data_IF_979575571472
#
_entry.id   IF_979575571472
#
_cell.length_a   1.000
_cell.length_b   1.000
_cell.length_c   1.000
_cell.angle_alpha   90.00
_cell.angle_beta   90.00
_cell.angle_gamma   90.00
#
_symmetry.space_group_name_H-M   'P 1'
#
loop_
_entity.id
_entity.type
_entity.pdbx_description
1 polymer ?
#
# COMPACT_ATOMS: atom_id res chain seq x y z
N UNK A 1 2.81 -20.21 -15.11
CA UNK A 1 3.64 -19.78 -14.50
C UNK A 1 3.34 -18.66 -13.48
N UNK A 2 3.52 -18.71 -12.21
CA UNK A 2 3.06 -17.98 -11.45
C UNK A 2 3.49 -16.51 -11.12
N UNK A 3 2.55 -15.48 -11.85
CA UNK A 3 3.50 -14.55 -12.69
C UNK A 3 3.69 -13.49 -10.94
N UNK A 4 5.57 -13.27 -11.21
CA UNK A 4 6.12 -12.48 -10.24
C UNK A 4 4.81 -11.15 -9.52
N UNK A 5 4.77 -11.31 -8.26
CA UNK A 5 3.61 -10.32 -7.78
C UNK A 5 4.84 -8.50 -7.23
N UNK A 6 4.37 -8.11 -7.99
CA UNK A 6 4.84 -6.55 -7.47
C UNK A 6 4.89 -6.23 -6.31
N UNK A 7 5.19 -6.40 -5.22
CA UNK A 7 4.97 -6.27 -3.91
C UNK A 7 5.60 -4.31 -3.73
N UNK A 8 4.47 -4.14 -3.09
CA UNK A 8 4.14 -2.40 -2.81
C UNK A 8 4.64 -2.94 -0.97
N UNK A 9 5.31 -1.79 -0.34
CA UNK A 9 5.39 -1.66 0.75
C UNK A 9 4.46 -1.87 2.02
N UNK A 10 2.69 -1.63 1.23
CA UNK A 10 1.61 -1.67 2.62
C UNK A 10 1.20 -3.24 2.25
N UNK A 11 1.29 -3.58 1.22
CA UNK A 11 0.84 -5.06 1.14
C UNK A 11 -0.18 -5.46 0.03
N UNK A 12 -0.21 -4.12 -0.73
CA UNK A 12 -0.91 -3.90 -1.89
C UNK A 12 -0.15 -4.70 -3.40
N UNK A 13 -1.05 -5.35 -3.98
CA UNK A 13 -0.18 -5.96 -5.26
C UNK A 13 0.01 -5.38 -6.33
N UNK A 14 0.82 -4.38 -6.93
CA UNK A 14 0.73 -3.92 -7.68
C UNK A 14 0.75 -4.58 -9.47
N UNK A 15 0.92 -5.36 -9.45
CA UNK A 15 0.66 -6.79 -10.28
C UNK A 15 -0.75 -7.33 -10.57
N UNK A 16 -1.69 -6.60 -9.31
CA UNK A 16 -3.39 -7.13 -9.77
C UNK A 16 -3.94 -5.73 -9.91
N UNK A 17 -3.28 -4.63 -9.98
CA UNK A 17 -3.75 -3.35 -10.35
C UNK A 17 -4.02 -2.66 -11.79
N UNK A 18 -5.02 -2.41 -12.09
CA UNK A 18 -5.53 -1.79 -13.17
C UNK A 18 -5.02 -0.75 -13.83
N UNK A 19 -4.30 0.33 -12.87
CA UNK A 19 -3.81 1.56 -13.36
C UNK A 19 -2.06 1.30 -13.10
N UNK A 20 -1.77 0.21 -12.97
CA UNK A 20 -0.11 0.03 -12.82
C UNK A 20 0.05 -0.29 -14.47
N UNK A 21 1.61 -0.01 -14.53
CA UNK A 21 1.61 0.30 -16.23
C UNK A 21 0.58 1.40 -17.12
N UNK A 22 0.09 2.23 -16.76
CA UNK A 22 -1.14 3.16 -17.60
C UNK A 22 -0.54 4.07 -16.79
N UNK A 23 -1.54 4.68 -15.87
CA UNK A 23 -1.19 6.27 -14.94
C UNK A 23 -0.65 6.13 -14.21
N UNK A 24 -0.13 4.78 -13.56
CA UNK A 24 0.64 4.33 -12.00
C UNK A 24 2.11 3.48 -12.42
N UNK A 25 3.06 4.06 -12.27
CA UNK A 25 4.44 3.53 -12.96
C UNK A 25 4.56 2.73 -11.74
N UNK A 26 4.01 2.63 -10.24
CA UNK A 26 4.22 2.04 -9.16
C UNK A 26 5.08 2.89 -7.89
N UNK A 27 4.82 2.36 -6.71
CA UNK A 27 5.72 3.15 -5.20
C UNK A 27 6.86 3.47 -5.13
N UNK A 28 7.91 2.23 -6.04
CA UNK A 28 8.72 3.01 -5.83
C UNK A 28 9.41 3.62 -7.00
N UNK A 29 8.84 3.66 -8.87
CA UNK A 29 9.47 4.45 -9.22
C UNK A 29 8.85 5.83 -8.62
N UNK A 30 7.48 6.06 -8.25
CA UNK A 30 6.90 7.20 -7.90
C UNK A 30 7.93 7.51 -6.74
N UNK A 31 8.62 7.15 -6.05
CA UNK A 31 9.07 7.30 -4.62
C UNK A 31 7.90 7.62 -3.45
N UNK A 32 6.92 6.90 -3.51
CA UNK A 32 5.51 7.05 -2.38
C UNK A 32 4.86 7.68 -3.20
N UNK A 33 4.82 8.30 -4.43
CA UNK A 33 3.85 8.86 -5.26
C UNK A 33 2.58 8.62 -6.31
N UNK A 34 2.18 7.39 -5.74
CA UNK A 34 1.07 6.90 -6.54
C UNK A 34 0.19 8.29 -7.21
N UNK A 35 -0.29 7.30 -7.96
CA UNK A 35 -1.63 8.41 -9.13
C UNK A 35 -2.37 9.53 -8.11
N UNK A 36 -3.04 8.38 -7.24
CA UNK A 36 -4.19 9.22 -6.03
C UNK A 36 -3.73 10.05 -5.21
N UNK A 37 -2.24 10.07 -4.98
CA UNK A 37 -1.51 10.93 -4.11
C UNK A 37 -2.27 12.65 -3.97
N UNK A 38 -1.98 12.88 -5.53
CA UNK A 38 -2.40 14.11 -6.07
C UNK A 38 -3.89 14.55 -5.88
N UNK A 39 -4.82 13.43 -6.25
CA UNK A 39 -6.23 13.42 -6.03
C UNK A 39 -6.85 13.76 -4.88
N UNK A 40 -5.74 13.59 -3.60
CA UNK A 40 -6.29 13.44 -2.36
C UNK A 40 -5.51 14.96 -1.75
N UNK A 41 -4.56 15.78 -2.35
CA UNK A 41 -3.68 16.76 -2.00
C UNK A 41 -2.86 16.36 -0.91
N UNK A 42 -2.28 15.49 -0.97
CA UNK A 42 -1.06 14.47 -0.32
C UNK A 42 0.17 14.76 -1.14
N UNK A 43 1.21 14.95 -1.01
CA UNK A 43 2.78 14.98 -1.46
C UNK A 43 3.02 13.12 -1.25
N UNK A 44 3.38 12.71 -0.66
CA UNK A 44 3.53 11.37 -0.63
C UNK A 44 2.67 10.23 -0.02
N UNK A 45 2.54 9.11 -0.06
CA UNK A 45 2.05 8.32 0.81
C UNK A 45 2.68 8.32 1.84
N UNK A 46 1.70 8.50 3.06
CA UNK A 46 2.42 7.99 4.57
C UNK A 46 3.07 7.04 5.24
N UNK A 47 2.36 5.63 4.70
CA UNK A 47 3.11 4.63 4.72
C UNK A 47 4.27 4.25 4.33
N UNK A 48 4.24 4.80 2.61
CA UNK A 48 5.67 3.97 1.98
C UNK A 48 7.21 5.04 2.76
N UNK A 49 6.55 6.75 3.03
CA UNK A 49 7.23 7.24 3.62
C UNK A 49 7.83 7.03 5.44
N UNK A 50 6.79 6.74 6.03
CA UNK A 50 7.48 5.93 7.43
C UNK A 50 8.24 4.17 6.85
N UNK A 51 7.26 3.52 6.64
CA UNK A 51 8.36 2.64 5.80
C UNK A 51 9.75 2.34 5.47
N UNK A 52 9.57 3.23 4.36
CA UNK A 52 11.04 3.65 3.55
C UNK A 52 11.98 4.45 3.73
N UNK A 53 11.25 5.81 4.63
CA UNK A 53 12.40 6.78 4.81
C UNK A 53 12.69 6.49 6.06
N UNK A 54 11.86 6.71 7.20
CA UNK A 54 11.69 6.67 8.32
C UNK A 54 12.56 5.52 9.29
N UNK A 55 11.66 4.10 8.97
CA UNK A 55 11.66 3.26 9.60
C UNK A 55 13.05 2.31 8.61
N UNK A 56 12.81 3.02 7.33
CA UNK A 56 14.00 2.04 6.15
C UNK A 56 13.92 0.45 6.26
N UNK A 57 12.92 0.14 6.09
CA UNK A 57 12.15 -1.12 6.47
C UNK A 57 11.95 -1.56 4.45
N UNK A 58 11.92 -3.09 4.26
CA UNK A 58 11.98 -2.95 3.36
C UNK A 58 10.69 -3.22 2.44
N UNK A 59 9.41 -3.70 3.80
CA UNK A 59 7.74 -3.09 3.71
C UNK A 59 7.44 -3.33 5.08
N UNK A 60 6.17 -2.93 5.38
CA UNK A 60 5.48 -2.91 6.71
C UNK A 60 5.11 -4.19 7.11
N UNK A 61 5.60 -4.96 6.57
CA UNK A 61 5.37 -6.31 7.09
C UNK A 61 6.84 -7.03 8.09
N UNK A 62 7.70 -5.97 8.27
CA UNK A 62 8.63 -5.86 9.22
C UNK A 62 8.26 -5.45 10.35
N UNK A 63 7.46 -4.58 10.48
CA UNK A 63 7.41 -3.52 11.46
C UNK A 63 6.53 -4.19 12.87
N UNK A 64 7.15 -4.09 13.81
CA UNK A 64 6.30 -4.44 15.01
C UNK A 64 4.99 -4.07 15.21
N UNK A 65 4.94 -2.65 14.33
CA UNK A 65 3.57 -1.65 14.60
C UNK A 65 2.67 -2.27 13.37
N UNK A 66 2.89 -3.33 13.04
CA UNK A 66 2.08 -3.73 11.64
C UNK A 66 0.32 -3.35 11.93
N UNK A 67 -0.30 -2.72 10.75
CA UNK A 67 -1.42 -2.47 10.36
C UNK A 67 -1.98 -1.27 11.79
N UNK A 68 -0.71 0.07 11.82
CA UNK A 68 -1.37 1.06 12.70
C UNK A 68 -2.15 1.94 11.79
N UNK A 69 -2.07 3.53 12.51
CA UNK A 69 -3.26 4.18 11.81
C UNK A 69 -3.21 4.43 10.82
N UNK A 70 -2.03 4.36 9.98
CA UNK A 70 -1.55 4.87 8.67
C UNK A 70 -2.57 4.28 7.38
N UNK A 71 -2.92 2.65 8.07
CA UNK A 71 -3.77 2.00 7.12
C UNK A 71 -5.35 2.31 7.36
N UNK A 72 -5.57 2.59 8.55
CA UNK A 72 -7.30 3.24 8.44
C UNK A 72 -7.46 4.48 7.54
N UNK A 73 -6.78 4.96 6.90
CA UNK A 73 -6.81 6.13 5.51
C UNK A 73 -7.86 5.20 4.94
N UNK A 74 -7.90 3.87 4.53
CA UNK A 74 -8.65 2.98 3.74
C UNK A 74 -10.17 3.22 3.77
N UNK A 75 -10.65 3.38 5.18
CA UNK A 75 -11.74 3.51 5.84
C UNK A 75 -12.47 4.76 5.19
N UNK A 76 -11.36 5.88 4.91
CA UNK A 76 -12.16 7.07 4.65
C UNK A 76 -12.18 6.90 3.17
N UNK A 77 -11.74 6.41 2.19
CA UNK A 77 -12.42 6.13 0.69
C UNK A 77 -13.89 6.45 0.85
N UNK A 78 -14.26 6.93 -0.06
CA UNK A 78 -15.83 7.41 -0.14
C UNK A 78 -16.15 6.29 -0.94
N UNK A 79 -15.99 5.40 -1.70
CA UNK A 79 -16.08 4.55 -2.22
C UNK A 79 -16.07 2.72 -1.88
N UNK A 80 -15.39 2.92 -0.28
CA UNK A 80 -15.55 1.56 0.28
C UNK A 80 -16.54 1.63 1.36
N UNK A 81 -17.24 0.66 1.41
CA UNK A 81 -17.83 0.47 2.72
C UNK A 81 -17.14 0.24 3.84
N UNK A 82 -17.89 -0.16 5.10
CA UNK A 82 -16.77 -0.43 6.11
C UNK A 82 -16.57 -2.12 6.50
N UNK A 83 -17.47 -2.79 5.63
CA UNK A 83 -17.22 -4.48 5.28
C UNK A 83 -16.10 -4.94 4.34
N UNK A 84 -15.84 -3.41 3.22
CA UNK A 84 -15.14 -4.28 2.39
C UNK A 84 -13.45 -3.30 2.86
N UNK A 85 -13.51 -2.28 3.60
CA UNK A 85 -12.81 -1.35 3.93
C UNK A 85 -11.69 -2.34 4.89
N UNK A 86 -12.60 -3.47 5.93
CA UNK A 86 -12.15 -4.22 6.90
C UNK A 86 -11.46 -5.85 6.04
N UNK A 87 -12.33 -5.64 5.16
CA UNK A 87 -11.60 -7.58 4.11
C UNK A 87 -10.24 -6.64 3.38
N UNK A 88 -10.11 -5.43 3.10
CA UNK A 88 -8.82 -5.35 2.39
C UNK A 88 -7.93 -4.63 3.31
N UNK A 89 -7.88 -4.66 4.40
CA UNK A 89 -7.32 -4.55 5.62
C UNK A 89 -6.49 -6.01 6.25
N UNK A 90 -7.52 -6.87 6.12
CA UNK A 90 -7.20 -8.14 6.51
C UNK A 90 -6.33 -8.91 5.62
N UNK A 91 -6.76 -8.22 4.30
CA UNK A 91 -6.01 -8.57 2.95
C UNK A 91 -4.14 -8.46 3.09
N UNK A 92 -4.04 -6.95 3.39
CA UNK A 92 -3.05 -6.38 3.23
C UNK A 92 -2.06 -6.93 4.35
N UNK A 93 -2.57 -7.55 5.40
CA UNK A 93 -2.01 -7.58 6.49
C UNK A 93 -1.61 -9.53 6.70
N UNK A 94 -2.79 -10.16 5.53
CA UNK A 94 -2.20 -11.80 5.64
C UNK A 94 -0.71 -11.84 4.04
N UNK A 95 -1.01 -10.85 3.22
CA UNK A 95 0.03 -10.46 2.52
C UNK A 95 1.29 -9.98 3.26
N UNK A 96 1.35 -8.88 3.86
CA UNK A 96 2.52 -8.68 4.35
C UNK A 96 3.36 -9.61 5.31
N UNK A 97 2.42 -10.38 6.27
CA UNK A 97 2.97 -11.25 7.28
C UNK A 97 3.49 -12.27 6.40
N UNK A 98 3.02 -13.09 5.32
CA UNK A 98 3.75 -13.72 4.41
C UNK A 98 4.50 -13.65 3.55
N UNK A 99 5.53 -12.19 3.52
CA UNK A 99 6.42 -11.84 2.43
C UNK A 99 7.61 -12.26 3.63
N UNK A 100 8.68 -12.91 3.55
CA UNK A 100 9.91 -13.04 3.80
C UNK A 100 11.02 -12.22 4.32
#
# INVERSE_FOLDING_TARGET
MATKKIGTVCGTSCSTCDHHKKECPGCDETKGKPFWTAFIGIDRCAIYDCCVNDRKLPHCGKCPDLMCERFERIRDDPNMNEAEATACLAAMEKELRGRR
#
